data_IF_853944527908
#
_entry.id   IF_853944527908
#
_cell.length_a   1.000
_cell.length_b   1.000
_cell.length_c   1.000
_cell.angle_alpha   90.00
_cell.angle_beta   90.00
_cell.angle_gamma   90.00
#
_symmetry.space_group_name_H-M   'P 1'
#
loop_
_entity.id
_entity.type
_entity.pdbx_description
1 polymer ?
#
# COMPACT_ATOMS: atom_id res chain seq x y z
N UNK A 1 -40.89 16.16 -2.94
CA UNK A 1 -40.44 15.63 -1.72
C UNK A 1 -38.93 15.71 -1.57
N UNK A 2 -38.05 15.62 -2.57
CA UNK A 2 -36.71 15.52 -2.28
C UNK A 2 -36.00 17.04 -1.14
N UNK A 3 -36.23 17.71 -1.59
CA UNK A 3 -36.43 19.58 -1.62
C UNK A 3 -36.65 19.69 0.21
N UNK A 4 -38.05 19.00 0.33
CA UNK A 4 -38.56 19.21 1.81
C UNK A 4 -37.96 18.26 3.13
N UNK A 5 -37.17 17.21 2.69
CA UNK A 5 -36.09 16.34 3.31
C UNK A 5 -34.94 16.97 3.78
N UNK A 6 -34.64 17.85 2.71
CA UNK A 6 -32.80 18.55 2.60
C UNK A 6 -33.16 19.85 3.32
N UNK A 7 -34.55 20.68 3.29
CA UNK A 7 -34.93 21.31 4.36
C UNK A 7 -35.22 21.40 6.10
N UNK A 8 -35.68 19.83 6.06
CA UNK A 8 -36.31 19.47 7.51
C UNK A 8 -34.21 19.24 7.87
N UNK A 9 -33.60 18.90 7.42
CA UNK A 9 -32.05 18.13 7.76
C UNK A 9 -31.51 19.36 8.18
N UNK A 10 -31.40 20.64 7.15
CA UNK A 10 -30.96 21.62 7.77
C UNK A 10 -31.26 22.57 8.81
N UNK A 11 -32.74 22.42 9.29
CA UNK A 11 -33.52 22.82 10.08
C UNK A 11 -33.22 21.73 11.37
N UNK A 12 -33.00 20.93 11.84
CA UNK A 12 -32.74 20.10 12.74
C UNK A 12 -31.08 20.35 12.86
N UNK A 13 -30.63 20.41 11.76
CA UNK A 13 -28.74 20.75 12.27
C UNK A 13 -28.72 22.35 12.64
N UNK A 14 -29.65 23.20 12.52
CA UNK A 14 -29.67 24.65 13.17
C UNK A 14 -30.09 24.58 14.30
N UNK A 15 -31.33 23.97 14.72
CA UNK A 15 -32.03 23.32 15.99
C UNK A 15 -31.44 22.72 17.49
N UNK A 16 -30.19 21.70 16.62
CA UNK A 16 -29.38 20.91 17.66
C UNK A 16 -28.20 21.64 17.77
N UNK A 17 -27.92 23.01 16.77
CA UNK A 17 -26.35 23.95 17.22
C UNK A 17 -26.74 24.94 18.21
N UNK A 18 -28.91 24.64 18.89
CA UNK A 18 -29.10 25.92 19.71
C UNK A 18 -29.48 25.25 20.89
N UNK A 19 -28.99 24.31 20.65
CA UNK A 19 -29.70 23.79 22.25
C UNK A 19 -28.52 23.49 22.97
N UNK A 20 -27.28 23.05 22.51
CA UNK A 20 -25.88 22.76 22.99
C UNK A 20 -25.53 23.94 23.51
N UNK A 21 -25.08 23.87 24.68
CA UNK A 21 -24.21 25.05 25.59
C UNK A 21 -23.13 25.00 24.99
N UNK A 22 -22.43 26.22 24.33
CA UNK A 22 -21.71 26.73 23.17
C UNK A 22 -20.43 26.93 24.18
N UNK A 23 -20.06 26.12 24.81
CA UNK A 23 -18.55 26.65 25.29
C UNK A 23 -17.79 26.49 23.99
N UNK A 24 -17.15 27.60 23.60
CA UNK A 24 -16.15 27.44 22.72
C UNK A 24 -15.80 26.29 21.44
N UNK A 25 -16.34 25.34 20.95
CA UNK A 25 -15.93 24.28 19.99
C UNK A 25 -16.14 25.49 18.60
N UNK A 26 -15.26 24.93 18.30
CA UNK A 26 -15.09 25.73 16.61
C UNK A 26 -16.44 25.13 15.56
N UNK A 27 -16.72 25.20 14.83
CA UNK A 27 -17.14 25.18 13.44
C UNK A 27 -17.11 23.46 13.27
N UNK A 28 -15.70 23.36 12.97
CA UNK A 28 -14.69 22.48 12.47
C UNK A 28 -14.90 21.11 13.56
N UNK A 29 -14.91 21.35 14.64
CA UNK A 29 -15.55 20.33 16.20
C UNK A 29 -16.56 20.27 16.37
N UNK A 30 -17.83 20.86 16.16
CA UNK A 30 -19.54 20.23 15.72
C UNK A 30 -19.33 19.01 14.33
N UNK A 31 -18.67 19.73 13.52
CA UNK A 31 -18.82 19.35 12.04
C UNK A 31 -18.55 17.99 12.05
N UNK A 32 -17.06 17.75 13.02
CA UNK A 32 -16.86 16.16 13.22
C UNK A 32 -17.27 15.32 14.72
N UNK A 33 -18.07 16.31 15.27
CA UNK A 33 -18.81 15.63 16.36
C UNK A 33 -19.91 14.87 15.50
N UNK A 34 -20.54 15.64 14.51
CA UNK A 34 -21.72 15.48 14.01
C UNK A 34 -21.56 14.40 12.91
N UNK A 35 -20.71 14.60 12.43
CA UNK A 35 -20.24 13.49 11.38
C UNK A 35 -19.69 11.90 12.03
N UNK A 36 -18.82 12.05 13.33
CA UNK A 36 -19.07 10.81 14.07
C UNK A 36 -19.86 10.02 14.82
N UNK A 37 -21.13 10.91 14.89
CA UNK A 37 -22.73 10.41 15.52
C UNK A 37 -23.44 9.81 14.23
N UNK A 38 -23.04 11.02 13.12
CA UNK A 38 -24.40 10.20 11.99
C UNK A 38 -23.91 9.24 11.24
N UNK A 39 -22.20 8.82 11.08
CA UNK A 39 -21.84 7.81 10.20
C UNK A 39 -21.23 6.58 11.12
N UNK A 40 -21.91 6.66 12.28
CA UNK A 40 -21.13 5.63 13.45
C UNK A 40 -20.20 5.43 13.38
N UNK A 41 -19.03 6.56 13.34
CA UNK A 41 -17.77 6.42 13.40
C UNK A 41 -17.25 5.61 14.58
N UNK A 42 -16.64 4.67 14.92
CA UNK A 42 -16.43 3.75 15.96
C UNK A 42 -14.64 4.49 16.06
N UNK A 43 -14.43 5.21 17.16
CA UNK A 43 -13.28 6.01 17.41
C UNK A 43 -12.22 4.70 17.78
N UNK A 44 -12.72 3.61 18.70
CA UNK A 44 -12.12 2.71 19.29
C UNK A 44 -12.51 0.98 19.02
N UNK A 45 -11.70 0.14 18.74
CA UNK A 45 -12.73 -0.85 18.51
C UNK A 45 -11.42 -2.07 18.83
N UNK A 46 -12.08 -2.47 19.70
CA UNK A 46 -11.89 -3.70 20.53
C UNK A 46 -11.29 -4.90 19.56
N UNK A 47 -9.87 -5.47 19.85
CA UNK A 47 -9.49 -6.51 18.91
C UNK A 47 -10.56 -7.93 18.11
N UNK A 48 -10.88 -7.81 19.65
CA UNK A 48 -12.54 -9.06 20.00
C UNK A 48 -13.29 -8.72 18.90
N UNK A 49 -13.79 -7.54 18.68
CA UNK A 49 -14.78 -6.76 17.58
C UNK A 49 -14.57 -6.70 16.39
N UNK A 50 -13.57 -6.95 15.54
CA UNK A 50 -12.90 -6.56 14.62
C UNK A 50 -12.24 -7.86 13.97
N UNK A 51 -12.59 -8.36 12.56
CA UNK A 51 -12.34 -9.40 12.00
C UNK A 51 -10.78 -9.18 11.69
N UNK A 52 -10.04 -10.74 12.39
CA UNK A 52 -8.29 -10.77 11.67
C UNK A 52 -8.49 -10.50 10.27
N UNK A 53 -7.66 -9.65 9.86
CA UNK A 53 -7.01 -9.65 8.52
C UNK A 53 -6.16 -11.24 8.47
N UNK A 54 -6.85 -12.05 7.41
CA UNK A 54 -6.15 -13.42 7.50
C UNK A 54 -5.31 -13.65 6.07
N UNK A 55 -6.20 -12.92 5.10
CA UNK A 55 -5.92 -13.37 4.05
C UNK A 55 -4.91 -12.46 3.04
N UNK A 56 -3.48 -12.02 4.02
CA UNK A 56 -2.16 -12.19 2.93
C UNK A 56 -1.03 -12.50 3.29
N UNK A 57 -0.18 -12.63 2.46
CA UNK A 57 1.58 -12.94 2.24
C UNK A 57 2.20 -12.48 3.14
N UNK A 58 2.42 -10.90 3.55
CA UNK A 58 2.97 -9.89 4.19
C UNK A 58 2.25 -8.56 4.79
N UNK A 59 3.28 -7.97 5.64
CA UNK A 59 2.86 -6.68 6.29
C UNK A 59 4.08 -5.87 6.15
N UNK A 60 3.44 -4.60 5.79
CA UNK A 60 4.53 -3.51 6.52
C UNK A 60 3.99 -2.87 7.51
N UNK A 61 4.79 -2.07 8.31
CA UNK A 61 4.74 -1.22 9.07
C UNK A 61 5.16 0.17 9.02
N UNK A 62 4.46 0.88 9.20
CA UNK A 62 4.51 2.19 9.27
C UNK A 62 4.23 3.11 10.42
N UNK A 63 5.58 3.97 10.93
CA UNK A 63 5.52 4.64 12.12
C UNK A 63 5.75 6.01 11.98
N UNK A 64 4.67 6.43 12.30
CA UNK A 64 4.45 7.87 12.09
C UNK A 64 5.57 8.88 13.00
N UNK A 65 4.71 10.05 12.80
CA UNK A 65 6.08 11.10 14.08
C UNK A 65 5.91 10.82 15.60
N UNK A 66 6.95 10.72 15.99
CA UNK A 66 7.17 10.10 17.70
C UNK A 66 7.93 10.77 18.11
N UNK A 67 8.38 12.33 17.77
CA UNK A 67 8.62 12.79 18.49
C UNK A 67 7.90 13.10 19.94
N UNK A 68 6.50 12.96 20.36
CA UNK A 68 6.32 13.64 21.70
C UNK A 68 6.00 12.45 22.24
N UNK A 69 6.26 11.02 22.34
CA UNK A 69 6.24 10.02 23.03
C UNK A 69 7.87 9.77 23.14
N UNK A 70 8.64 10.26 22.31
CA UNK A 70 10.12 10.25 22.32
C UNK A 70 10.52 11.07 23.86
N UNK A 71 10.40 12.62 23.58
CA UNK A 71 10.15 13.41 24.27
C UNK A 71 9.71 13.33 25.57
N UNK A 72 8.54 12.77 25.89
CA UNK A 72 7.43 12.96 27.11
C UNK A 72 7.24 11.95 27.65
N UNK A 73 6.93 10.99 27.29
CA UNK A 73 6.72 8.95 27.17
C UNK A 73 7.47 8.50 26.95
N UNK A 74 8.98 8.16 27.50
CA UNK A 74 9.68 7.31 26.43
C UNK A 74 9.05 5.38 26.68
N UNK A 75 8.45 5.44 27.68
CA UNK A 75 7.36 4.24 27.86
C UNK A 75 6.88 3.60 27.00
N UNK A 76 5.74 4.65 26.17
CA UNK A 76 5.11 4.60 24.90
C UNK A 76 6.11 4.48 23.95
N UNK A 77 7.09 4.62 23.65
CA UNK A 77 8.11 4.23 22.91
C UNK A 77 8.99 2.94 23.02
N UNK A 78 8.91 1.96 23.90
CA UNK A 78 9.33 1.04 24.25
C UNK A 78 7.97 0.41 23.89
N UNK A 79 6.84 0.50 24.49
CA UNK A 79 5.66 -0.13 23.92
C UNK A 79 5.48 -0.32 22.29
N UNK A 80 5.56 0.78 21.93
CA UNK A 80 5.77 0.64 20.40
C UNK A 80 6.49 0.06 19.80
N UNK A 81 7.61 -0.51 19.98
CA UNK A 81 8.93 -1.50 19.59
C UNK A 81 8.55 -2.57 20.14
N UNK A 82 7.99 -2.92 21.33
CA UNK A 82 7.64 -4.12 22.16
C UNK A 82 6.23 -4.67 20.68
N UNK A 83 5.68 -3.49 20.61
CA UNK A 83 4.60 -4.36 20.24
C UNK A 83 5.43 -5.13 18.63
N UNK A 84 5.90 -4.10 17.93
CA UNK A 84 6.26 -4.79 17.10
C UNK A 84 7.52 -6.04 16.92
N UNK A 85 8.46 -6.01 17.70
CA UNK A 85 8.84 -7.00 17.90
C UNK A 85 8.19 -8.19 18.07
N UNK A 86 7.21 -8.23 18.81
CA UNK A 86 6.28 -9.50 19.38
C UNK A 86 5.21 -9.55 18.31
N UNK A 87 4.80 -9.16 16.65
CA UNK A 87 4.01 -9.40 16.14
C UNK A 87 5.04 -9.46 15.00
N UNK A 88 6.32 -9.44 14.65
CA UNK A 88 6.77 -9.55 13.21
C UNK A 88 6.59 -10.95 12.85
N UNK A 89 6.21 -12.04 13.37
CA UNK A 89 5.91 -13.61 13.12
C UNK A 89 4.26 -13.99 12.98
N UNK A 90 3.41 -13.33 14.02
CA UNK A 90 2.23 -13.24 13.42
C UNK A 90 1.34 -12.76 12.85
N UNK A 91 1.68 -11.08 12.27
CA UNK A 91 1.38 -10.66 11.22
C UNK A 91 2.16 -10.32 10.34
N UNK A 92 3.09 -11.36 10.03
CA UNK A 92 4.04 -11.14 8.92
C UNK A 92 4.67 -10.09 8.45
N UNK A 93 5.42 -9.27 9.52
CA UNK A 93 5.88 -7.65 9.33
C UNK A 93 7.17 -7.97 8.51
N UNK A 94 7.19 -7.81 7.20
CA UNK A 94 8.69 -8.26 6.45
C UNK A 94 9.43 -6.74 6.25
N UNK A 95 8.53 -5.47 7.09
CA UNK A 95 9.43 -4.25 6.80
C UNK A 95 9.07 -3.18 7.84
N UNK A 96 9.55 -1.99 8.34
CA UNK A 96 9.31 -1.21 9.44
C UNK A 96 9.90 0.06 8.31
N UNK A 97 9.27 1.10 8.23
CA UNK A 97 9.05 2.43 7.85
C UNK A 97 9.00 3.49 8.62
N UNK A 98 10.11 4.27 9.17
CA UNK A 98 10.01 5.31 10.07
C UNK A 98 9.41 6.83 9.41
N UNK A 99 8.79 7.40 9.68
CA UNK A 99 8.61 8.62 8.55
C UNK A 99 8.77 9.91 9.22
N UNK A 100 9.75 9.94 9.74
CA UNK A 100 10.74 11.30 10.51
C UNK A 100 9.86 11.50 12.08
N UNK A 101 10.60 13.08 11.97
CA UNK A 101 10.18 13.59 13.44
C UNK A 101 10.45 12.69 14.64
N UNK A 102 11.45 12.24 14.63
CA UNK A 102 11.43 11.04 15.54
C UNK A 102 11.69 11.34 17.24
N UNK A 103 12.68 12.92 17.30
CA UNK A 103 12.79 13.60 18.46
C UNK A 103 12.39 15.10 18.31
N UNK A 104 11.83 15.43 19.38
CA UNK A 104 11.02 16.92 19.34
C UNK A 104 12.02 17.99 19.20
N UNK A 105 13.27 18.28 19.93
CA UNK A 105 14.00 18.89 20.25
C UNK A 105 15.74 18.65 20.26
N UNK A 106 15.83 17.47 19.71
CA UNK A 106 16.93 16.67 18.83
C UNK A 106 17.83 16.99 20.09
N UNK A 107 17.45 16.55 21.34
CA UNK A 107 18.11 16.38 22.79
C UNK A 107 19.12 15.21 23.03
N UNK A 108 20.08 15.12 23.60
CA UNK A 108 20.84 14.28 23.44
C UNK A 108 19.84 12.70 24.50
N UNK A 109 18.74 13.54 25.27
CA UNK A 109 18.13 12.25 26.30
C UNK A 109 17.29 11.88 25.38
N UNK A 110 16.42 12.23 24.23
CA UNK A 110 15.51 11.63 23.14
C UNK A 110 16.26 11.07 21.90
N UNK A 111 17.46 11.33 21.74
CA UNK A 111 18.35 10.69 20.89
C UNK A 111 18.73 9.04 21.75
N UNK A 112 18.95 8.75 23.08
CA UNK A 112 19.46 8.08 23.76
C UNK A 112 18.02 7.02 23.86
N UNK A 113 16.86 7.43 23.74
CA UNK A 113 15.53 6.74 24.12
C UNK A 113 15.23 6.55 22.92
N UNK A 114 15.12 7.21 21.46
CA UNK A 114 15.12 6.33 20.34
C UNK A 114 15.86 5.81 19.67
N UNK A 115 17.25 5.96 19.93
CA UNK A 115 18.08 4.76 19.22
C UNK A 115 18.23 3.58 20.14
N UNK A 116 18.27 3.54 21.52
CA UNK A 116 17.88 2.27 22.34
C UNK A 116 16.49 1.38 21.47
N UNK A 117 15.37 1.70 21.81
CA UNK A 117 14.26 0.95 21.02
C UNK A 117 14.52 0.53 19.81
N UNK A 118 14.97 1.55 18.11
CA UNK A 118 14.97 1.47 17.27
C UNK A 118 16.07 0.35 16.71
N UNK A 119 17.25 0.32 17.57
CA UNK A 119 18.41 -0.61 17.48
C UNK A 119 17.95 -2.03 17.80
N UNK A 120 17.11 -2.00 18.23
CA UNK A 120 16.20 -3.23 18.63
C UNK A 120 15.87 -4.20 17.40
N UNK A 121 15.53 -3.33 16.41
CA UNK A 121 15.39 -4.23 15.24
C UNK A 121 16.59 -4.92 14.31
N UNK A 122 17.42 -4.24 14.81
CA UNK A 122 18.23 -4.82 14.32
C UNK A 122 18.62 -6.35 14.01
N UNK A 123 18.81 -7.06 12.53
CA UNK A 123 18.77 -8.45 12.73
C UNK A 123 17.39 -9.32 13.09
N UNK A 124 16.34 -8.81 12.96
CA UNK A 124 15.10 -8.98 13.68
C UNK A 124 14.30 -8.69 12.27
N UNK A 125 13.83 -7.99 12.08
CA UNK A 125 13.21 -6.91 10.64
C UNK A 125 13.84 -6.25 10.13
N UNK A 126 14.43 -5.78 9.14
CA UNK A 126 14.55 -4.68 8.41
C UNK A 126 13.35 -3.45 8.26
N UNK A 127 14.28 -1.98 7.95
CA UNK A 127 13.43 -0.93 8.44
C UNK A 127 14.54 0.55 8.04
N UNK A 128 13.63 0.98 7.64
CA UNK A 128 13.95 2.65 7.19
C UNK A 128 13.64 3.75 7.98
N UNK A 129 14.47 4.25 8.09
CA UNK A 129 13.64 5.97 8.70
C UNK A 129 14.32 7.08 7.75
N UNK A 130 13.51 8.06 8.17
CA UNK A 130 13.38 9.48 7.28
C UNK A 130 13.61 10.11 8.31
N UNK A 131 14.57 11.18 8.02
CA UNK A 131 14.81 12.30 9.07
C UNK A 131 13.41 13.46 8.62
N UNK A 132 12.92 14.25 10.25
CA UNK A 132 12.12 14.93 9.55
C UNK A 132 12.42 16.14 9.92
N UNK A 133 11.58 17.45 10.16
CA UNK A 133 12.06 18.77 10.57
C UNK A 133 12.89 19.08 12.32
N UNK A 134 12.14 17.93 12.83
CA UNK A 134 13.02 18.39 13.96
C UNK A 134 13.74 17.11 14.43
N UNK A 135 13.92 16.52 13.78
CA UNK A 135 15.33 15.81 13.87
C UNK A 135 16.66 17.19 12.91
N UNK A 136 17.53 17.34 14.14
CA UNK A 136 18.24 18.21 13.00
C UNK A 136 19.57 16.61 12.63
N UNK A 137 19.72 17.38 11.06
CA UNK A 137 20.52 15.86 9.99
C UNK A 137 22.21 15.72 11.03
N UNK A 138 22.92 16.36 11.73
CA UNK A 138 23.95 16.02 12.15
C UNK A 138 23.84 15.00 13.21
N UNK A 139 22.77 15.33 14.59
CA UNK A 139 22.35 15.02 15.30
C UNK A 139 21.76 13.55 14.64
N UNK A 140 20.94 13.33 13.92
CA UNK A 140 20.31 12.37 13.22
C UNK A 140 21.46 11.53 12.87
N UNK A 141 22.38 11.93 12.15
CA UNK A 141 23.27 10.84 11.67
C UNK A 141 24.44 10.60 12.50
N UNK A 142 24.62 11.32 13.25
CA UNK A 142 25.85 10.92 14.31
C UNK A 142 25.18 9.82 15.36
N UNK A 143 23.71 9.63 15.37
CA UNK A 143 23.20 8.67 16.58
C UNK A 143 22.95 7.51 15.87
N UNK A 144 22.18 7.84 14.75
CA UNK A 144 21.38 6.63 13.63
C UNK A 144 22.59 5.68 12.71
N UNK A 145 23.49 6.53 12.44
CA UNK A 145 24.16 5.52 11.14
C UNK A 145 25.18 4.71 11.72
N UNK A 146 24.54 4.17 11.81
CA UNK A 146 25.44 2.62 12.50
C UNK A 146 25.71 1.98 11.73
N UNK A 147 26.86 1.31 12.18
CA UNK A 147 27.68 -0.04 11.03
C UNK A 147 25.97 -1.06 10.75
N UNK A 148 25.10 -1.40 11.81
CA UNK A 148 24.53 -2.16 11.61
C UNK A 148 23.25 -1.63 10.74
N UNK A 149 22.87 0.03 10.88
CA UNK A 149 22.01 0.26 10.18
C UNK A 149 22.05 0.81 8.94
N UNK A 150 23.38 1.15 8.67
CA UNK A 150 23.88 1.45 6.79
C UNK A 150 23.83 0.13 6.44
N UNK A 151 24.76 -0.86 6.97
CA UNK A 151 24.59 -2.58 6.10
C UNK A 151 23.15 -2.74 5.45
N UNK A 152 21.94 -2.35 6.29
CA UNK A 152 20.72 -2.68 5.28
C UNK A 152 20.48 -1.87 4.13
N UNK A 153 21.53 -0.65 3.70
CA UNK A 153 21.11 0.04 2.36
C UNK A 153 22.11 -0.39 1.40
N UNK A 154 21.98 -0.49 -0.24
CA UNK A 154 22.60 -0.79 -1.20
C UNK A 154 23.66 0.94 -1.18
N UNK A 155 22.72 2.18 -0.65
CA UNK A 155 23.35 3.20 -1.38
C UNK A 155 23.03 4.47 -0.59
N UNK A 156 23.88 5.57 -0.30
CA UNK A 156 23.09 7.09 0.11
C UNK A 156 23.34 7.95 -0.71
N UNK A 157 22.60 9.20 -0.62
CA UNK A 157 23.39 10.11 -1.72
C UNK A 157 24.57 10.81 -0.77
N UNK A 158 25.19 10.32 0.29
CA UNK A 158 26.41 11.50 0.61
C UNK A 158 26.67 10.16 1.12
N UNK A 159 28.16 9.41 1.31
CA UNK A 159 28.85 8.64 1.48
C UNK A 159 28.46 9.10 3.70
N UNK A 160 28.63 7.99 4.25
CA UNK A 160 28.40 8.04 5.71
C UNK A 160 27.02 8.52 6.41
N UNK A 161 26.16 9.16 5.57
CA UNK A 161 24.90 9.76 5.59
C UNK A 161 23.81 9.03 5.44
N UNK A 162 22.72 8.74 6.62
CA UNK A 162 21.42 8.12 6.34
C UNK A 162 20.53 9.34 5.93
N UNK A 163 20.58 10.27 5.90
CA UNK A 163 19.41 10.99 5.30
C UNK A 163 18.73 11.31 4.15
N UNK A 164 19.19 10.19 3.02
CA UNK A 164 18.85 9.72 1.60
C UNK A 164 19.51 7.99 1.48
N UNK A 165 18.88 7.29 1.27
CA UNK A 165 19.48 6.27 0.77
C UNK A 165 18.13 5.49 0.65
N UNK A 166 18.21 4.31 -0.01
CA UNK A 166 17.70 3.21 -1.10
C UNK A 166 18.26 1.71 -0.95
N UNK A 167 17.89 1.06 -0.77
CA UNK A 167 17.80 -0.80 -1.40
C UNK A 167 16.57 -1.30 -1.83
N UNK A 168 17.19 -2.24 -2.27
CA UNK A 168 16.28 -3.76 -3.36
C UNK A 168 15.72 -4.28 -2.11
N UNK A 169 14.39 -5.00 -1.96
CA UNK A 169 13.60 -5.76 -0.96
C UNK A 169 12.93 -6.87 -2.13
N UNK A 170 12.90 -7.99 -1.54
CA UNK A 170 12.15 -8.84 -1.96
C UNK A 170 11.38 -9.77 -1.38
N UNK A 171 10.05 -9.84 -0.89
CA UNK A 171 9.33 -10.40 -0.63
C UNK A 171 8.14 -11.00 -0.95
N UNK A 172 7.20 -12.32 -0.87
CA UNK A 172 6.75 -13.33 -2.02
C UNK A 172 6.53 -13.09 -3.14
N UNK A 173 7.89 -13.04 -3.80
CA UNK A 173 7.90 -12.58 -5.07
C UNK A 173 7.88 -11.56 -5.58
N UNK A 174 7.91 -10.71 -4.81
CA UNK A 174 7.45 -9.24 -5.20
C UNK A 174 9.13 -8.16 -5.32
N UNK A 175 9.33 -8.14 -5.92
CA UNK A 175 10.59 -7.31 -5.52
C UNK A 175 10.65 -5.43 -5.42
N UNK A 176 10.69 -4.89 -4.64
CA UNK A 176 10.90 -3.78 -4.22
C UNK A 176 12.06 -2.89 -4.41
N UNK A 177 11.95 -1.28 -4.93
CA UNK A 177 12.90 -0.68 -4.72
C UNK A 177 12.28 0.55 -3.52
N UNK A 178 12.98 0.37 -2.27
CA UNK A 178 12.78 1.88 -1.21
C UNK A 178 13.77 2.67 -1.27
N UNK A 179 12.72 3.77 -1.74
CA UNK A 179 13.76 5.13 -1.71
C UNK A 179 13.34 6.00 -0.40
N UNK A 180 14.62 6.27 0.24
CA UNK A 180 13.69 6.96 1.56
C UNK A 180 14.80 8.47 1.43
N UNK A 181 13.81 9.65 1.55
CA UNK A 181 14.11 10.82 0.87
C UNK A 181 14.46 11.94 2.56
N UNK A 182 14.75 12.31 2.57
CA UNK A 182 15.02 14.04 3.44
C UNK A 182 14.11 14.41 3.52
N UNK A 183 13.46 15.34 4.62
CA UNK A 183 12.60 16.40 4.69
C UNK A 183 13.11 17.62 3.71
N UNK A 184 12.21 17.93 2.63
CA UNK A 184 12.42 19.03 1.73
C UNK A 184 13.38 18.34 0.72
N UNK A 185 13.76 17.33 -0.11
CA UNK A 185 14.70 16.96 -0.74
C UNK A 185 14.95 17.81 -1.98
N UNK A 186 16.32 18.77 -2.24
CA UNK A 186 16.50 19.55 -2.91
C UNK A 186 16.20 18.73 -4.78
N UNK A 187 16.36 19.34 -5.66
CA UNK A 187 16.54 19.05 -6.80
C UNK A 187 17.85 18.14 -7.22
N UNK A 188 19.04 18.38 -6.52
CA UNK A 188 20.04 17.46 -6.73
C UNK A 188 19.49 15.69 -5.88
N UNK A 189 19.02 15.72 -5.05
CA UNK A 189 18.43 14.43 -4.38
C UNK A 189 17.38 13.98 -4.86
N UNK A 190 16.48 14.70 -5.67
CA UNK A 190 15.08 14.22 -6.47
C UNK A 190 15.92 13.70 -7.31
N UNK A 191 17.15 14.23 -8.55
CA UNK A 191 17.48 13.57 -9.73
C UNK A 191 18.07 12.22 -9.24
N UNK A 192 19.22 12.50 -8.26
CA UNK A 192 19.67 11.31 -8.25
C UNK A 192 18.80 9.78 -7.86
N UNK A 193 18.16 10.50 -6.92
CA UNK A 193 16.49 9.00 -6.58
C UNK A 193 16.40 8.70 -8.03
N UNK A 194 15.84 9.70 -8.88
CA UNK A 194 15.45 9.22 -10.25
C UNK A 194 16.42 8.39 -10.81
N UNK A 195 17.45 8.14 -10.88
CA UNK A 195 18.69 7.41 -11.72
C UNK A 195 18.89 6.59 -11.36
N UNK A 196 18.22 5.95 -9.76
CA UNK A 196 18.81 4.75 -8.91
C UNK A 196 17.33 4.36 -9.61
N UNK A 197 15.85 5.38 -9.47
CA UNK A 197 14.56 4.28 -10.18
C UNK A 197 14.70 3.85 -11.46
N UNK A 198 15.37 4.72 -12.28
CA UNK A 198 15.60 4.33 -13.46
C UNK A 198 16.05 2.89 -14.15
N UNK A 199 17.23 2.96 -13.04
CA UNK A 199 18.33 1.68 -13.22
C UNK A 199 17.55 0.69 -12.87
N UNK A 200 16.43 0.58 -11.96
CA UNK A 200 15.60 -0.71 -11.43
C UNK A 200 14.30 -0.65 -12.02
N UNK A 201 14.33 -0.88 -13.33
CA UNK A 201 12.35 -0.58 -13.99
C UNK A 201 11.96 -1.57 -13.39
N UNK A 202 11.77 -2.95 -13.00
CA UNK A 202 11.46 -4.15 -12.79
C UNK A 202 10.88 -3.96 -10.88
N UNK A 203 11.18 -2.93 -10.71
CA UNK A 203 11.25 -3.39 -9.04
C UNK A 203 10.01 -2.01 -8.85
N UNK A 204 8.82 -2.25 -7.85
CA UNK A 204 7.87 -2.05 -7.45
C UNK A 204 8.63 -0.44 -6.10
N UNK A 205 8.66 0.82 -6.59
CA UNK A 205 9.00 1.77 -5.81
C UNK A 205 8.00 2.01 -4.78
N UNK A 206 8.55 2.07 -3.71
CA UNK A 206 7.81 2.84 -2.54
C UNK A 206 8.96 3.70 -2.06
N UNK A 207 8.52 5.23 -2.17
CA UNK A 207 9.00 6.61 -1.30
C UNK A 207 8.50 6.93 -0.27
N UNK A 208 9.71 6.70 0.62
CA UNK A 208 9.32 7.33 2.19
C UNK A 208 9.88 8.77 2.32
N UNK A 209 8.92 10.04 2.93
CA UNK A 209 9.62 11.26 2.89
C UNK A 209 8.57 11.57 4.07
N UNK A 210 9.38 13.06 5.18
CA UNK A 210 8.64 13.43 6.07
C UNK A 210 7.48 14.27 5.62
N UNK A 211 7.78 15.27 4.95
CA UNK A 211 6.59 16.17 4.68
C UNK A 211 6.19 16.31 3.07
N UNK A 212 4.75 15.69 2.60
CA UNK A 212 4.41 15.52 1.23
C UNK A 212 3.07 15.63 1.31
N UNK A 213 1.94 15.43 2.13
CA UNK A 213 0.74 15.56 2.06
C UNK A 213 0.21 16.31 3.05
N UNK A 214 -1.23 16.77 3.40
CA UNK A 214 -1.86 17.13 3.62
C UNK A 214 -2.76 16.58 3.85
N UNK A 215 -3.47 17.18 5.40
CA UNK A 215 -4.75 16.26 5.51
C UNK A 215 -5.60 16.16 4.93
N UNK A 216 -6.15 16.51 4.19
CA UNK A 216 -7.18 16.50 2.76
C UNK A 216 -6.48 15.76 1.86
N UNK A 217 -6.05 15.16 1.75
CA UNK A 217 -5.13 14.28 0.68
C UNK A 217 -4.73 14.81 -0.80
N UNK A 218 -4.74 16.57 -0.12
CA UNK A 218 -4.20 17.28 -1.13
C UNK A 218 -2.02 17.43 -1.13
N UNK A 219 -1.59 17.60 -1.98
CA UNK A 219 0.32 17.87 -1.84
C UNK A 219 0.33 19.36 -1.09
N UNK A 220 1.35 19.34 -0.62
CA UNK A 220 1.91 20.27 0.34
C UNK A 220 2.51 21.45 -0.76
N UNK A 221 1.71 22.45 -0.66
CA UNK A 221 2.38 23.76 -2.34
C UNK A 221 3.22 24.97 -1.26
N UNK A 222 3.76 25.90 -1.98
CA UNK A 222 4.19 26.87 -1.09
C UNK A 222 3.12 27.71 -0.49
N UNK A 223 1.75 27.26 -0.77
CA UNK A 223 0.77 28.27 -0.54
C UNK A 223 0.36 27.90 0.63
N UNK A 224 0.09 26.55 1.17
CA UNK A 224 0.14 25.69 2.55
C UNK A 224 0.92 26.16 3.67
N UNK A 225 0.51 27.40 3.90
CA UNK A 225 1.59 27.99 4.61
C UNK A 225 1.17 28.31 6.56
N UNK A 226 -0.09 28.02 6.95
CA UNK A 226 -0.76 28.30 8.12
C UNK A 226 -0.61 27.48 8.83
N UNK A 227 -0.45 26.22 9.19
CA UNK A 227 -0.20 25.35 10.18
C UNK A 227 1.03 24.71 10.71
N UNK A 228 1.68 24.20 9.51
CA UNK A 228 2.55 23.56 9.55
C UNK A 228 3.93 24.28 8.62
N UNK A 229 5.09 23.77 9.21
CA UNK A 229 6.22 24.65 8.38
C UNK A 229 6.31 23.60 7.26
N UNK A 230 6.48 24.69 6.08
CA UNK A 230 6.15 24.02 4.58
C UNK A 230 7.89 23.93 4.54
N UNK A 231 8.66 23.09 3.56
CA UNK A 231 10.13 22.97 4.23
C UNK A 231 10.58 23.75 3.56
N UNK A 232 10.15 24.81 2.40
CA UNK A 232 10.57 26.05 2.12
C UNK A 232 10.84 27.08 3.16
N UNK A 233 10.17 27.06 4.03
CA UNK A 233 9.90 28.17 4.50
C UNK A 233 11.12 27.54 6.10
N UNK A 234 11.35 26.67 6.41
CA UNK A 234 12.78 26.28 6.98
C UNK A 234 14.03 26.15 6.40
N UNK A 235 14.17 26.25 5.89
CA UNK A 235 15.51 25.55 5.06
C UNK A 235 15.92 26.94 4.28
N UNK A 236 16.68 27.09 3.26
CA UNK A 236 17.33 28.09 2.39
C UNK A 236 16.77 28.38 1.30
N UNK A 237 15.32 27.74 0.92
CA UNK A 237 14.29 27.44 -0.12
C UNK A 237 14.72 26.72 -1.38
N UNK A 238 16.13 26.16 -0.94
CA UNK A 238 16.52 25.27 -2.18
C UNK A 238 16.12 23.45 -2.06
N UNK A 239 14.99 23.35 -1.21
CA UNK A 239 14.32 22.23 -1.03
C UNK A 239 13.47 21.83 -1.74
N UNK A 240 12.27 21.19 -1.91
CA UNK A 240 11.05 20.96 -2.67
C UNK A 240 10.10 20.78 -1.77
N UNK A 241 9.04 21.23 -1.83
CA UNK A 241 7.27 21.33 -1.37
C UNK A 241 7.01 19.79 -1.81
N UNK A 242 5.89 18.92 -1.34
CA UNK A 242 5.03 18.14 -1.87
C UNK A 242 4.76 17.64 -3.45
N UNK A 243 3.90 19.21 -3.82
CA UNK A 243 4.06 19.15 -5.24
C UNK A 243 4.78 19.58 -6.42
N UNK A 244 6.44 19.86 -5.72
CA UNK A 244 7.32 19.91 -6.37
C UNK A 244 8.14 18.58 -6.32
N UNK A 245 8.49 17.71 -5.32
CA UNK A 245 8.49 16.24 -5.55
C UNK A 245 7.36 15.79 -6.23
N UNK A 246 6.48 15.38 -6.14
CA UNK A 246 5.49 15.20 -7.52
C UNK A 246 6.09 15.33 -8.97
N UNK A 247 5.77 16.59 -8.96
CA UNK A 247 6.14 17.05 -10.48
C UNK A 247 7.29 16.55 -11.36
N UNK A 248 8.34 16.69 -10.57
CA UNK A 248 9.94 16.52 -10.84
C UNK A 248 10.38 14.63 -10.44
N UNK A 249 9.51 14.16 -10.23
CA UNK A 249 10.27 12.75 -9.59
C UNK A 249 8.73 11.38 -9.59
N UNK A 250 8.05 12.08 -8.44
CA UNK A 250 7.08 10.94 -7.99
C UNK A 250 6.16 10.80 -9.12
N UNK A 251 5.66 11.62 -10.04
CA UNK A 251 4.67 11.11 -11.43
C UNK A 251 5.58 10.64 -12.29
N UNK A 252 6.87 10.79 -12.43
CA UNK A 252 7.69 10.59 -13.51
C UNK A 252 7.97 9.52 -13.86
N UNK A 253 8.00 8.15 -12.84
CA UNK A 253 8.41 6.86 -13.61
C UNK A 253 7.33 5.77 -13.42
N UNK A 254 6.67 4.95 -14.10
CA UNK A 254 5.81 4.03 -14.52
C UNK A 254 5.69 3.38 -12.95
N UNK A 255 6.69 2.76 -12.55
CA UNK A 255 7.56 1.79 -11.24
C UNK A 255 7.05 2.47 -10.10
N UNK A 256 7.36 3.95 -9.75
CA UNK A 256 6.09 4.56 -9.01
C UNK A 256 4.78 3.92 -8.11
N UNK A 257 4.72 3.74 -7.12
CA UNK A 257 3.72 2.76 -6.57
C UNK A 257 3.54 3.08 -5.40
N UNK A 258 3.73 3.70 -4.34
CA UNK A 258 3.78 4.14 -3.64
C UNK A 258 4.01 5.19 -2.62
N UNK A 259 4.09 6.39 -2.22
CA UNK A 259 4.60 7.28 -1.15
C UNK A 259 3.83 7.35 0.05
N UNK A 260 4.61 7.41 1.68
CA UNK A 260 4.75 7.19 2.75
C UNK A 260 5.36 8.41 3.07
N UNK A 261 4.54 9.23 4.09
CA UNK A 261 4.93 10.40 4.47
C UNK A 261 4.30 10.90 5.84
N UNK A 262 4.77 11.62 7.24
CA UNK A 262 4.21 12.34 8.00
C UNK A 262 4.11 13.60 8.14
N UNK A 263 4.36 14.33 9.58
CA UNK A 263 4.89 15.84 9.48
C UNK A 263 3.37 16.39 9.82
N UNK A 264 2.18 16.22 8.91
CA UNK A 264 0.97 16.62 9.21
C UNK A 264 0.48 16.13 10.13
N UNK A 265 -0.06 16.31 11.42
CA UNK A 265 -0.82 15.59 12.28
C UNK A 265 -2.40 15.59 12.02
N UNK A 266 -2.53 14.31 11.62
CA UNK A 266 -3.76 13.69 11.49
C UNK A 266 -4.55 12.50 12.18
N UNK A 267 -5.54 12.26 12.52
CA UNK A 267 -6.12 11.53 13.70
C UNK A 267 -5.94 9.77 12.55
N UNK A 268 -6.46 10.01 11.28
CA UNK A 268 -6.22 9.12 10.37
C UNK A 268 -5.46 8.73 9.56
N UNK A 269 -5.03 7.54 9.11
CA UNK A 269 -4.27 7.14 7.91
C UNK A 269 -4.86 7.55 6.97
N UNK A 270 -4.42 8.53 6.30
CA UNK A 270 -5.07 9.24 4.91
C UNK A 270 -4.50 8.79 3.98
N UNK A 271 -5.13 8.23 3.07
CA UNK A 271 -4.91 8.00 1.47
C UNK A 271 -5.03 8.90 0.65
N UNK A 272 -4.56 9.43 -0.72
CA UNK A 272 -4.60 9.96 -1.73
C UNK A 272 -4.06 9.08 -2.91
N UNK A 273 -4.93 9.14 -3.90
CA UNK A 273 -4.59 7.96 -4.83
C UNK A 273 -4.26 9.57 -6.54
N UNK A 274 -2.99 9.37 -7.23
CA UNK A 274 -2.98 9.84 -8.37
C UNK A 274 -2.55 8.89 -9.01
N UNK A 275 -2.45 9.42 -10.61
CA UNK A 275 -2.17 8.79 -12.24
C UNK A 275 -0.55 9.51 -12.11
N UNK A 276 0.32 9.03 -12.50
CA UNK A 276 1.83 9.42 -12.98
C UNK A 276 1.46 9.60 -14.57
N UNK A 277 2.52 10.14 -14.47
CA UNK A 277 2.38 10.62 -16.33
C UNK A 277 2.13 9.56 -17.56
N UNK A 278 2.83 8.28 -17.00
CA UNK A 278 2.56 6.78 -17.67
C UNK A 278 1.41 6.69 -17.19
N UNK A 279 0.25 7.43 -16.41
CA UNK A 279 -1.02 6.39 -15.97
C UNK A 279 -0.62 5.04 -15.10
N UNK A 280 -0.09 5.02 -14.91
CA UNK A 280 0.43 4.26 -13.11
C UNK A 280 -0.33 5.18 -12.34
N UNK A 281 -0.82 3.94 -11.23
CA UNK A 281 -1.38 4.65 -10.07
C UNK A 281 -0.66 4.80 -8.75
N UNK A 282 -0.11 5.40 -8.05
CA UNK A 282 0.24 6.37 -7.18
C UNK A 282 -0.24 6.29 -6.03
N UNK A 283 -0.52 5.39 -4.81
CA UNK A 283 -0.94 5.40 -3.54
C UNK A 283 -0.22 6.12 -3.10
N UNK A 284 -0.44 7.44 -2.12
CA UNK A 284 -0.29 8.18 -1.63
C UNK A 284 -0.94 8.32 0.08
N UNK A 285 0.12 8.39 1.00
CA UNK A 285 -0.26 7.99 2.34
C UNK A 285 0.33 9.43 3.32
N UNK A 286 -0.46 9.42 4.29
CA UNK A 286 -0.44 10.74 5.33
C UNK A 286 -0.55 9.93 6.79
N UNK A 287 0.59 9.78 7.84
CA UNK A 287 0.77 9.16 8.51
C UNK A 287 1.06 9.54 10.00
N UNK A 288 0.35 10.84 10.61
CA UNK A 288 0.91 11.03 11.82
C UNK A 288 -0.22 10.88 12.95
N UNK A 289 -0.43 10.46 13.60
CA UNK A 289 -1.15 10.29 14.66
C UNK A 289 -0.53 10.93 16.12
N UNK A 290 0.43 11.79 16.04
CA UNK A 290 1.15 12.38 16.86
C UNK A 290 0.60 13.36 17.97
N UNK A 291 -0.71 13.72 17.72
CA UNK A 291 -1.50 14.96 18.41
C UNK A 291 -2.83 13.99 18.66
N UNK A 292 -2.51 12.95 19.05
CA UNK A 292 -3.35 12.07 19.73
C UNK A 292 -3.79 12.26 21.11
N UNK A 293 -4.93 12.57 21.80
CA UNK A 293 -5.00 12.99 22.95
C UNK A 293 -3.68 13.17 23.89
N UNK A 294 -4.26 15.26 24.06
CA UNK A 294 -2.64 15.58 25.16
C UNK A 294 -3.39 14.72 25.95
N UNK A 295 -4.53 14.74 26.80
CA UNK A 295 -4.56 14.21 27.73
C UNK A 295 -4.08 12.63 28.68
N UNK A 296 -4.02 11.98 27.89
CA UNK A 296 -3.26 10.55 27.91
C UNK A 296 -2.01 10.49 27.59
N UNK A 297 -2.03 11.53 26.73
CA UNK A 297 0.00 11.21 26.18
C UNK A 297 -0.66 10.56 24.44
N UNK A 298 0.40 10.67 23.80
CA UNK A 298 0.19 10.03 21.98
C UNK A 298 0.41 8.75 22.58
N UNK A 299 -0.58 7.79 21.62
CA UNK A 299 -0.76 6.37 22.17
C UNK A 299 0.14 5.47 21.21
N UNK A 300 1.16 5.87 20.95
CA UNK A 300 2.04 4.23 20.44
C UNK A 300 1.25 3.90 19.07
N UNK A 301 1.03 4.89 18.24
CA UNK A 301 0.03 4.56 16.99
C UNK A 301 1.27 3.85 15.72
N UNK A 302 0.63 2.87 15.12
CA UNK A 302 1.30 2.30 14.07
C UNK A 302 0.16 1.81 12.86
N UNK A 303 0.78 2.19 11.53
CA UNK A 303 -0.08 1.90 10.46
C UNK A 303 0.18 0.38 9.77
N UNK A 304 -0.71 -0.28 9.93
CA UNK A 304 -0.30 -1.77 9.17
C UNK A 304 -0.65 -1.83 8.14
N UNK A 305 0.22 -1.64 7.13
CA UNK A 305 -0.50 -2.62 5.30
C UNK A 305 -0.16 -4.03 4.88
N UNK A 306 -1.59 -4.86 5.22
CA UNK A 306 -1.10 -6.19 4.29
C UNK A 306 -1.70 -6.05 2.96
N UNK A 307 -0.57 -7.05 2.38
CA UNK A 307 -0.55 -7.53 1.26
C UNK A 307 -1.02 -8.94 0.98
N UNK A 308 -2.71 -8.77 0.01
CA UNK A 308 -2.95 -10.16 -0.03
C UNK A 308 -1.81 -11.07 -0.76
N UNK A 309 -2.10 -12.05 -0.40
CA UNK A 309 -1.66 -13.25 -1.66
C UNK A 309 -1.20 -13.17 -2.79
N UNK A 310 -2.18 -12.85 -3.68
CA UNK A 310 -2.74 -12.81 -4.70
C UNK A 310 -2.11 -11.15 -5.57
N UNK A 311 -1.40 -10.29 -4.37
CA UNK A 311 -0.66 -8.56 -4.51
C UNK A 311 -1.66 -8.27 -5.10
N UNK A 312 -3.20 -8.28 -5.31
CA UNK A 312 -3.65 -6.97 -5.73
C UNK A 312 -4.42 -6.76 -4.52
N UNK A 313 -5.05 -6.55 -3.24
CA UNK A 313 -5.45 -5.81 -2.38
C UNK A 313 -4.18 -5.80 -1.34
N UNK A 314 -4.49 -4.14 -0.93
CA UNK A 314 -3.93 -3.55 0.61
C UNK A 314 -4.99 -3.68 1.76
N UNK A 315 -4.98 -4.08 2.55
CA UNK A 315 -5.81 -3.80 3.73
C UNK A 315 -4.90 -3.02 5.04
N UNK A 316 -5.01 -1.97 5.28
CA UNK A 316 -4.77 -0.76 6.51
C UNK A 316 -5.71 -1.00 7.82
N UNK A 317 -4.50 -0.94 8.77
CA UNK A 317 -5.04 -0.98 9.96
C UNK A 317 -4.47 0.27 10.37
N UNK A 318 -5.12 0.58 11.63
CA UNK A 318 -4.33 1.77 12.47
C UNK A 318 -4.31 1.34 13.46
N UNK A 319 -3.70 1.19 14.43
CA UNK A 319 -3.26 0.22 16.04
C UNK A 319 -2.89 1.13 16.67
N UNK A 320 -3.17 1.55 17.83
CA UNK A 320 -2.68 1.74 19.29
C UNK A 320 -1.92 0.71 20.46
N UNK A 321 -0.90 0.66 20.22
CA UNK A 321 0.16 -0.26 20.91
C UNK A 321 0.30 0.12 22.60
N UNK A 322 -0.11 1.06 23.06
CA UNK A 322 -0.66 1.45 24.15
C UNK A 322 -1.94 1.13 24.73
N UNK A 323 -2.99 1.61 23.95
CA UNK A 323 -4.49 1.45 24.22
C UNK A 323 -4.73 -0.68 24.06
N UNK A 324 -4.06 -1.17 23.20
CA UNK A 324 -4.01 -2.32 22.31
C UNK A 324 -5.52 -2.31 21.77
N UNK A 325 -5.93 -1.29 21.07
CA UNK A 325 -6.70 -1.21 20.27
C UNK A 325 -6.95 -0.73 18.59
N UNK A 326 -7.79 -0.76 18.04
CA UNK A 326 -7.60 -0.50 16.51
C UNK A 326 -8.36 1.28 16.80
N UNK A 327 -7.90 2.00 16.39
CA UNK A 327 -8.30 3.36 16.24
C UNK A 327 -9.11 3.80 14.89
N UNK A 328 -10.14 4.83 14.78
CA UNK A 328 -10.89 4.96 13.61
C UNK A 328 -11.56 3.87 13.29
N UNK A 329 -12.78 3.29 13.04
CA UNK A 329 -12.81 2.82 11.74
C UNK A 329 -12.79 2.87 10.03
N UNK A 330 -12.99 4.03 9.90
CA UNK A 330 -12.41 4.95 8.75
C UNK A 330 -10.80 4.59 8.61
N UNK A 331 -9.71 4.41 9.37
CA UNK A 331 -9.04 3.70 9.37
C UNK A 331 -8.57 2.64 8.89
N UNK A 332 -9.65 1.73 9.14
CA UNK A 332 -9.62 0.24 8.91
C UNK A 332 -9.78 0.12 7.53
N UNK A 333 -9.73 -0.23 6.46
CA UNK A 333 -10.10 -0.21 5.05
C UNK A 333 -8.97 -0.90 4.11
N UNK A 334 -9.71 -1.54 2.89
CA UNK A 334 -8.81 -2.02 1.94
C UNK A 334 -9.23 -1.59 0.44
N UNK A 335 -8.37 -1.45 0.01
CA UNK A 335 -8.37 -1.26 -2.17
C UNK A 335 -7.65 -1.98 -2.36
N UNK A 336 -8.02 -2.51 -3.87
CA UNK A 336 -7.59 -2.91 -5.08
C UNK A 336 -6.49 -2.38 -5.35
N UNK A 337 -5.14 -3.03 -5.87
CA UNK A 337 -4.05 -2.38 -6.56
C UNK A 337 -4.19 -3.53 -7.54
N UNK A 338 -3.01 -2.46 -9.06
CA UNK A 338 -2.96 -3.43 -9.96
C UNK A 338 -2.43 -4.47 -9.91
N UNK A 339 -2.55 -5.78 -10.20
CA UNK A 339 -1.29 -6.62 -10.23
C UNK A 339 0.02 -6.06 -11.00
N UNK A 340 1.08 -6.36 -10.36
CA UNK A 340 2.25 -6.21 -11.12
C UNK A 340 2.88 -6.87 -11.22
N UNK A 341 3.17 -7.12 -12.69
CA UNK A 341 3.83 -7.63 -13.19
C UNK A 341 4.99 -7.12 -13.95
N UNK A 342 6.29 -6.64 -13.85
CA UNK A 342 7.30 -6.19 -14.41
C UNK A 342 7.80 -6.51 -15.82
N UNK A 343 7.47 -7.53 -15.64
CA UNK A 343 8.39 -8.71 -16.54
C UNK A 343 7.64 -8.95 -18.10
N UNK A 344 8.31 -8.37 -18.99
CA UNK A 344 7.64 -8.76 -20.00
C UNK A 344 8.61 -9.91 -20.69
N UNK A 345 7.44 -10.69 -21.30
CA UNK A 345 8.38 -12.26 -21.48
C UNK A 345 7.30 -12.60 -22.75
N UNK A 346 8.42 -12.25 -24.09
CA UNK A 346 8.05 -12.07 -25.33
C UNK A 346 8.05 -13.46 -25.69
N UNK A 347 9.37 -14.11 -26.05
CA UNK A 347 9.84 -14.95 -26.19
C UNK A 347 10.07 -15.95 -25.86
N UNK A 348 9.03 -17.30 -25.80
CA UNK A 348 9.20 -18.61 -25.16
C UNK A 348 9.66 -19.42 -26.18
N UNK A 349 10.91 -20.50 -25.47
CA UNK A 349 11.11 -21.46 -25.98
C UNK A 349 10.79 -22.66 -25.22
N UNK A 350 10.90 -23.94 -26.16
CA UNK A 350 10.37 -25.03 -25.77
C UNK A 350 11.39 -25.69 -24.85
N UNK A 351 10.74 -26.16 -24.00
CA UNK A 351 11.92 -27.10 -23.01
C UNK A 351 12.03 -28.68 -23.36
N UNK A 352 11.85 -28.91 -24.10
CA UNK A 352 11.83 -30.18 -24.97
C UNK A 352 11.25 -31.35 -23.99
N UNK A 353 10.43 -31.20 -23.35
CA UNK A 353 10.42 -31.82 -22.06
C UNK A 353 9.00 -32.76 -22.19
N UNK A 354 7.82 -32.29 -23.07
CA UNK A 354 6.81 -33.18 -23.26
C UNK A 354 6.75 -34.35 -23.33
N UNK A 355 5.95 -35.38 -22.34
CA UNK A 355 6.21 -36.47 -22.77
C UNK A 355 4.34 -36.86 -23.45
N UNK A 356 4.18 -38.28 -23.85
CA UNK A 356 2.73 -39.12 -23.61
C UNK A 356 2.05 -38.96 -22.74
N UNK A 357 2.37 -38.67 -21.44
CA UNK A 357 1.87 -39.00 -20.25
C UNK A 357 1.44 -36.83 -19.75
N UNK A 358 2.49 -36.49 -20.59
CA UNK A 358 2.51 -34.86 -19.52
C UNK A 358 2.86 -33.92 -20.71
N UNK A 359 1.91 -32.84 -20.36
CA UNK A 359 2.09 -31.96 -21.37
C UNK A 359 3.38 -31.27 -20.89
N UNK A 360 4.54 -30.50 -21.73
CA UNK A 360 5.71 -30.16 -21.98
C UNK A 360 5.58 -28.63 -21.37
N UNK A 361 6.92 -28.37 -21.44
CA UNK A 361 6.84 -26.09 -20.69
C UNK A 361 7.63 -25.58 -21.68
N UNK A 362 7.76 -24.50 -21.17
CA UNK A 362 8.23 -23.53 -22.73
C UNK A 362 8.86 -22.63 -21.47
N UNK A 363 9.97 -21.99 -21.79
CA UNK A 363 10.53 -21.02 -20.70
C UNK A 363 10.83 -19.99 -21.49
N UNK A 364 11.22 -18.53 -20.86
CA UNK A 364 10.74 -17.32 -21.14
C UNK A 364 12.30 -17.08 -20.47
N UNK A 365 13.15 -15.65 -20.67
CA UNK A 365 14.00 -14.82 -20.24
C UNK A 365 13.36 -13.44 -20.39
N UNK A 366 12.76 -13.13 -19.28
CA UNK A 366 12.67 -11.10 -19.29
C UNK A 366 13.28 -10.58 -20.29
N UNK A 367 12.45 -9.84 -20.97
CA UNK A 367 12.84 -8.93 -22.31
C UNK A 367 14.11 -8.00 -21.80
N UNK A 368 14.31 -7.35 -20.35
CA UNK A 368 15.12 -6.47 -19.90
C UNK A 368 15.76 -6.98 -18.87
N UNK A 369 15.69 -8.08 -18.14
CA UNK A 369 16.17 -9.20 -17.39
C UNK A 369 17.09 -10.43 -17.11
N UNK A 370 17.63 -10.85 -16.37
CA UNK A 370 17.82 -12.49 -16.46
C UNK A 370 16.95 -13.00 -15.93
N UNK A 371 15.57 -12.51 -15.42
CA UNK A 371 14.64 -13.23 -14.77
C UNK A 371 13.77 -14.27 -15.90
N UNK A 372 13.52 -15.70 -14.87
CA UNK A 372 12.64 -16.54 -16.19
C UNK A 372 11.45 -16.71 -15.85
N UNK A 373 10.63 -17.01 -16.71
CA UNK A 373 8.96 -17.36 -16.90
C UNK A 373 9.30 -19.02 -17.32
N UNK A 374 8.67 -19.94 -16.67
CA UNK A 374 7.99 -21.10 -17.34
C UNK A 374 6.30 -21.65 -17.18
N UNK A 375 5.95 -21.55 -18.26
CA UNK A 375 4.72 -22.27 -18.27
C UNK A 375 4.43 -23.45 -19.02
N UNK A 376 3.36 -24.64 -18.28
CA UNK A 376 2.74 -25.80 -18.96
C UNK A 376 2.39 -24.94 -20.69
N UNK A 377 2.74 -25.80 -21.79
CA UNK A 377 2.10 -25.86 -22.71
C UNK A 377 0.82 -27.20 -23.39
N UNK A 378 -0.32 -26.15 -22.42
CA UNK A 378 -1.65 -27.18 -22.42
C UNK A 378 -1.46 -27.53 -23.82
N UNK A 379 -1.87 -29.21 -24.32
CA UNK A 379 -1.85 -29.97 -25.38
C UNK A 379 -0.64 -30.67 -26.19
N UNK A 380 0.39 -30.47 -25.20
CA UNK A 380 1.74 -30.73 -26.03
C UNK A 380 1.99 -31.69 -25.64
N UNK A 381 1.41 -32.76 -25.40
CA UNK A 381 1.32 -34.21 -25.19
C UNK A 381 2.56 -34.81 -26.61
N UNK A 382 2.89 -35.32 -26.87
CA UNK A 382 3.06 -36.34 -27.89
C UNK A 382 2.39 -37.29 -27.70
N UNK A 383 1.85 -37.98 -29.12
CA UNK A 383 1.84 -39.11 -29.13
C UNK A 383 2.33 -40.05 -30.07
N UNK A 384 3.94 -39.84 -29.99
CA UNK A 384 5.18 -40.57 -30.22
C UNK A 384 5.54 -41.07 -28.63
N UNK A 385 5.85 -42.50 -29.01
CA UNK A 385 6.02 -43.40 -27.84
C UNK A 385 7.24 -43.92 -28.17
N UNK A 386 8.14 -44.08 -27.28
CA UNK A 386 9.61 -44.35 -27.28
C UNK A 386 9.13 -46.03 -26.82
N UNK A 387 9.26 -47.23 -27.86
CA UNK A 387 9.23 -48.50 -27.24
C UNK A 387 10.28 -48.84 -27.13
N UNK A 388 10.75 -49.91 -26.40
CA UNK A 388 11.52 -50.82 -25.57
C UNK A 388 10.97 -52.02 -25.31
N UNK A 389 11.14 -52.94 -25.82
CA UNK A 389 10.88 -54.55 -25.92
C UNK A 389 9.55 -54.97 -25.83
N UNK A 390 8.93 -53.53 -26.82
CA UNK A 390 7.51 -53.15 -27.22
C UNK A 390 6.52 -53.04 -26.40
N UNK A 391 7.04 -51.97 -25.07
CA UNK A 391 6.48 -51.08 -24.25
C UNK A 391 7.22 -49.66 -24.21
N UNK A 392 5.95 -48.78 -24.32
CA UNK A 392 6.61 -47.49 -24.09
C UNK A 392 7.14 -47.61 -22.52
N UNK A 393 8.17 -46.72 -22.54
CA UNK A 393 9.71 -46.42 -21.56
C UNK A 393 8.90 -45.29 -20.71
N UNK A 394 7.68 -44.46 -21.20
CA UNK A 394 6.98 -43.17 -20.29
C UNK A 394 6.17 -43.91 -19.46
N UNK A 395 4.86 -44.43 -20.72
CA UNK A 395 3.23 -44.81 -20.13
C UNK A 395 3.15 -45.65 -20.11
N UNK A 396 4.08 -46.89 -20.34
CA UNK A 396 3.99 -48.69 -20.44
C UNK A 396 2.77 -49.06 -21.77
N UNK A 397 2.18 -48.00 -22.23
CA UNK A 397 1.52 -48.78 -23.16
C UNK A 397 1.89 -49.50 -24.51
N UNK A 398 1.79 -50.67 -24.71
CA UNK A 398 2.21 -52.05 -25.59
C UNK A 398 2.07 -51.16 -26.67
N UNK A 399 2.99 -51.36 -27.63
CA UNK A 399 3.53 -50.87 -29.29
C UNK A 399 2.29 -51.88 -29.86
N UNK A 400 1.56 -50.81 -31.22
CA UNK A 400 0.72 -51.25 -31.83
C UNK A 400 0.74 -52.58 -32.51
N UNK A 401 0.24 -53.22 -32.67
CA UNK A 401 -0.17 -54.79 -32.80
C UNK A 401 -0.39 -54.43 -34.95
N UNK A 402 0.61 -54.64 -35.54
CA UNK A 402 0.50 -54.62 -37.03
C UNK A 402 -0.27 -55.83 -37.26
N UNK A 403 -2.16 -55.34 -37.60
CA UNK A 403 -2.78 -56.35 -37.65
C UNK A 403 -2.09 -56.44 -39.41
N UNK A 404 -2.86 -58.26 -39.62
CA UNK A 404 -2.77 -58.74 -40.90
C UNK A 404 -3.87 -57.48 -41.62
N UNK A 405 -3.50 -57.82 -43.18
CA UNK A 405 -5.06 -57.14 -43.99
C UNK A 405 -5.81 -57.75 -43.56
N UNK A 406 -7.19 -57.13 -43.19
CA UNK A 406 -8.38 -57.84 -43.34
C UNK A 406 -9.39 -57.84 -45.03
N UNK A 407 -9.09 -58.79 -45.36
CA UNK A 407 -9.99 -58.59 -46.45
C UNK A 407 -11.82 -58.34 -46.29
N UNK A 408 -12.12 -57.41 -47.30
CA UNK A 408 -13.66 -56.55 -47.28
C UNK A 408 -14.94 -57.47 -47.05
N UNK A 409 -15.18 -57.51 -46.04
CA UNK A 409 -17.07 -58.02 -46.41
C UNK A 409 -17.59 -56.62 -46.54
N UNK A 410 -18.97 -56.92 -47.41
CA UNK A 410 -19.75 -56.03 -48.04
C UNK A 410 -20.60 -55.14 -47.01
N UNK A 411 -21.16 -53.75 -47.35
CA UNK A 411 -21.45 -52.68 -46.80
C UNK A 411 -23.35 -53.50 -46.57
N UNK A 412 -23.79 -52.87 -45.41
CA UNK A 412 -25.36 -52.75 -45.30
C UNK A 412 -25.39 -50.75 -45.52
N UNK A 413 -26.86 -50.67 -45.92
CA UNK A 413 -26.90 -49.37 -46.19
C UNK A 413 -27.23 -48.88 -45.01
N UNK A 414 -27.28 -47.53 -44.61
CA UNK A 414 -27.67 -46.27 -43.32
C UNK A 414 -28.84 -46.03 -42.71
N UNK A 415 -28.66 -46.29 -42.23
CA UNK A 415 -29.88 -45.87 -40.86
C UNK A 415 -29.65 -44.31 -40.30
N UNK A 416 -30.76 -43.59 -40.62
CA UNK A 416 -31.28 -41.94 -40.33
C UNK A 416 -31.45 -41.90 -39.17
N UNK A 417 -30.62 -41.40 -37.74
CA UNK A 417 -31.50 -40.74 -36.78
C UNK A 417 -32.05 -39.63 -37.34
N UNK A 418 -33.26 -39.11 -36.05
CA UNK A 418 -33.47 -37.70 -35.92
C UNK A 418 -33.08 -37.01 -35.50
N UNK A 419 -33.19 -35.41 -35.82
CA UNK A 419 -32.27 -34.27 -35.42
C UNK A 419 -32.99 -34.10 -33.88
N UNK A 420 -31.99 -33.47 -32.89
CA UNK A 420 -32.08 -32.89 -31.60
C UNK A 420 -33.00 -31.39 -31.47
N UNK A 421 -33.92 -31.37 -30.75
CA UNK A 421 -34.53 -30.00 -30.69
C UNK A 421 -34.03 -28.81 -29.87
N UNK A 422 -33.65 -27.87 -29.44
CA UNK A 422 -33.10 -26.60 -28.59
C UNK A 422 -34.11 -26.75 -27.51
N UNK A 423 -33.47 -26.25 -26.80
CA UNK A 423 -34.17 -25.59 -25.21
C UNK A 423 -34.43 -24.19 -25.19
N UNK A 424 -34.94 -23.72 -24.96
CA UNK A 424 -35.32 -22.06 -25.25
C UNK A 424 -34.46 -21.46 -23.81
N UNK A 425 -33.89 -19.97 -23.86
CA UNK A 425 -33.02 -19.63 -23.05
C UNK A 425 -34.38 -18.50 -22.29
N UNK A 426 -34.11 -18.83 -20.72
CA UNK A 426 -34.84 -17.82 -20.53
C UNK A 426 -34.10 -17.25 -19.53
N UNK A 427 -34.21 -15.24 -19.74
CA UNK A 427 -33.23 -14.37 -19.52
C UNK A 427 -33.83 -14.08 -18.09
N UNK A 428 -33.12 -14.43 -16.84
CA UNK A 428 -32.89 -13.58 -15.58
C UNK A 428 -32.04 -12.93 -14.71
N UNK A 429 -32.48 -11.68 -14.69
CA UNK A 429 -31.02 -10.69 -14.34
C UNK A 429 -30.66 -11.06 -12.76
N UNK A 430 -29.12 -10.98 -12.82
CA UNK A 430 -28.53 -11.33 -11.81
C UNK A 430 -28.61 -10.36 -10.75
N UNK A 431 -28.99 -11.04 -9.28
CA UNK A 431 -28.43 -9.82 -8.30
C UNK A 431 -27.72 -9.08 -7.72
N UNK A 432 -26.71 -9.19 -8.82
CA UNK A 432 -25.26 -8.45 -8.54
C UNK A 432 -25.45 -6.59 -9.44
N UNK A 433 -26.32 -6.53 -9.95
CA UNK A 433 -26.58 -5.51 -10.70
C UNK A 433 -27.86 -4.25 -10.01
N UNK A 434 -28.69 -5.20 -8.76
CA UNK A 434 -29.37 -4.34 -7.43
C UNK A 434 -28.47 -4.29 -6.89
N UNK A 435 -27.09 -4.74 -6.56
CA UNK A 435 -26.61 -4.05 -5.89
C UNK A 435 -25.58 -3.13 -6.18
N UNK A 436 -24.94 -2.46 -7.17
CA UNK A 436 -24.55 -1.53 -8.03
C UNK A 436 -25.52 -0.46 -8.12
N UNK A 437 -26.39 -0.29 -8.29
CA UNK A 437 -27.48 0.47 -8.41
C UNK A 437 -27.86 1.78 -7.48
N UNK A 438 -27.75 0.87 -6.14
CA UNK A 438 -28.05 1.37 -4.43
C UNK A 438 -26.61 2.18 -4.11
N UNK A 439 -25.31 1.52 -4.85
CA UNK A 439 -24.26 2.00 -4.00
C UNK A 439 -24.00 3.45 -4.76
N UNK A 440 -24.29 3.02 -6.51
CA UNK A 440 -24.49 4.49 -6.97
C UNK A 440 -24.97 5.32 -6.50
N UNK A 441 -26.61 5.58 -5.96
CA UNK A 441 -26.95 6.52 -5.77
C UNK A 441 -26.69 6.57 -3.85
N UNK A 442 -25.80 6.45 -3.15
CA UNK A 442 -25.37 6.69 -2.23
C UNK A 442 -23.87 7.70 -2.21
N UNK A 443 -23.18 7.68 -3.28
CA UNK A 443 -21.87 8.27 -3.73
C UNK A 443 -22.24 9.64 -4.05
N UNK A 444 -23.90 9.48 -5.16
CA UNK A 444 -23.68 10.87 -5.63
C UNK A 444 -25.07 11.94 -4.81
N UNK A 445 -25.12 10.90 -2.91
CA UNK A 445 -25.87 12.02 -2.33
C UNK A 445 -24.74 12.54 -1.01
N UNK A 446 -23.16 12.08 -0.78
CA UNK A 446 -22.24 12.47 -0.42
C UNK A 446 -21.79 13.62 -1.15
N UNK A 447 -21.77 13.52 -2.54
CA UNK A 447 -21.21 14.58 -3.39
C UNK A 447 -22.05 15.96 -3.24
N UNK A 448 -23.28 16.09 -3.15
CA UNK A 448 -24.04 16.90 -2.91
C UNK A 448 -23.95 17.94 -1.51
N UNK A 449 -24.13 16.97 -0.56
CA UNK A 449 -23.62 17.50 0.42
C UNK A 449 -22.00 18.53 0.51
N UNK A 450 -20.85 18.07 -0.44
CA UNK A 450 -19.67 18.62 -0.09
C UNK A 450 -19.86 19.73 -1.69
N UNK A 451 -20.98 19.85 -2.57
CA UNK A 451 -21.17 21.22 -3.10
C UNK A 451 -21.54 21.66 -2.54
N UNK A 452 -22.44 21.84 -1.16
CA UNK A 452 -23.26 22.75 -0.76
C UNK A 452 -22.04 23.62 0.06
N UNK A 453 -21.39 22.97 0.76
CA UNK A 453 -20.18 23.44 1.74
C UNK A 453 -19.59 24.52 0.94
N UNK A 454 -18.97 24.09 0.23
CA UNK A 454 -18.00 24.51 -1.04
C UNK A 454 -18.74 26.10 -1.34
N UNK A 455 -20.16 26.04 -2.07
CA UNK A 455 -20.78 27.26 -2.18
C UNK A 455 -20.99 28.09 -1.45
N UNK A 456 -21.20 27.82 0.01
CA UNK A 456 -21.03 28.65 1.25
C UNK A 456 -20.07 29.29 1.66
N UNK A 457 -19.21 28.97 1.21
CA UNK A 457 -17.35 29.61 1.61
C UNK A 457 -16.85 30.72 0.52
N UNK A 458 -18.17 30.90 -0.73
CA UNK A 458 -18.13 31.94 -2.32
C UNK A 458 -18.56 33.17 -2.35
N UNK A 459 -19.57 33.06 -0.97
CA UNK A 459 -20.30 34.15 -0.85
C UNK A 459 -19.99 35.07 0.20
N UNK A 460 -19.16 34.07 1.42
CA UNK A 460 -18.53 35.23 2.44
C UNK A 460 -17.14 36.19 2.12
#
# INVERSE_FOLDING_TARGET
MKNKLLYALCALLLALALILPVSAATADELADIIIKDMFKVQVWIDPSEKPEVTDYAYSFVAVGDTQIICESYPQHMTTLYDWILNNVEAKKIAYVFGLGDITNHTTTAEWQVAKREIERLNGVVPYSLVRGNHDKSNAYNKMLATEAYMSQFEGSYQEDRIDNTWRTFTVANVDYLFVNLDYGASDAILNWAGEIIAAHPHHRVIISTHAYMYRNGARITATNTTATPNPKNLTDGSVNHGQQMWDKLFSRYENIFMVLSGHISTESVELSVAKGIHGNTVYQFLIDPQALDETTGPMGMVAILYFSEDGQKVTVEQYSTVQQKYFLSTSQYSFKIPAYDPHSFTTFTSDGNATCLSDGTETAKCDGCEKTLTRTVEGSKTEDHVYVDGVCSVCAASAPQTEPPVTEAPLLPPQTDPAPTDPAEQDGLDTAEIVLLAASALIAAGGIAAVCVTLKRRRG
#
